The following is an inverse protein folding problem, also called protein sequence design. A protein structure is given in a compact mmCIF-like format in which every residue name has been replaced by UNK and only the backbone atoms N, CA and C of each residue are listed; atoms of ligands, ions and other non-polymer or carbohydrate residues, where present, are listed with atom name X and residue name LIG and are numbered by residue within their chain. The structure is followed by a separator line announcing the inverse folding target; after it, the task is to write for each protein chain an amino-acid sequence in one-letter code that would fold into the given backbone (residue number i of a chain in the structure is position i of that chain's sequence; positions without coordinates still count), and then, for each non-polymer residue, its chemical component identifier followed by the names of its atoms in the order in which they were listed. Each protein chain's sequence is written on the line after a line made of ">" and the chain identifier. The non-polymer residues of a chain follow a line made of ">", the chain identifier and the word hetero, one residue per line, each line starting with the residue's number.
data_IF_605072315052
#
_entry.id   IF_605072315052
#
_cell.length_a   1.000
_cell.length_b   1.000
_cell.length_c   1.000
_cell.angle_alpha   90.00
_cell.angle_beta   90.00
_cell.angle_gamma   90.00
#
_symmetry.space_group_name_H-M   'P 1'
#
loop_
_entity.id
_entity.type
_entity.pdbx_description
1 polymer ?
#
# COMPACT_ATOMS: atom_id res chain seq x y z
N UNK A 1 10.41 16.35 28.51
CA UNK A 1 9.23 16.72 29.73
C UNK A 1 9.14 17.85 30.88
N UNK A 2 10.49 17.72 31.55
CA UNK A 2 11.34 18.30 32.14
C UNK A 2 11.79 19.79 31.74
N UNK A 3 12.38 19.59 30.46
CA UNK A 3 12.42 20.81 29.78
C UNK A 3 11.43 21.54 29.16
N UNK A 4 10.24 21.01 29.35
CA UNK A 4 9.07 21.64 28.86
C UNK A 4 8.23 22.32 30.07
N UNK A 5 9.10 22.40 31.29
CA UNK A 5 8.53 22.84 32.41
C UNK A 5 7.65 22.28 33.19
N UNK A 6 7.75 20.99 33.05
CA UNK A 6 6.37 20.08 33.58
C UNK A 6 7.00 19.65 34.91
N UNK A 7 6.59 19.22 35.78
CA UNK A 7 7.25 18.26 37.42
C UNK A 7 7.24 17.02 37.09
N UNK A 8 7.90 16.32 36.18
CA UNK A 8 8.11 14.87 36.02
C UNK A 8 8.92 14.06 37.31
N UNK A 9 7.96 13.09 38.12
CA UNK A 9 8.07 12.45 39.06
C UNK A 9 8.59 10.94 38.22
N UNK A 10 9.55 10.17 38.72
CA UNK A 10 9.75 9.28 38.00
C UNK A 10 9.79 8.05 39.52
N UNK A 11 9.53 7.20 38.81
CA UNK A 11 8.92 6.01 40.02
C UNK A 11 9.75 4.18 39.59
N UNK A 12 10.30 3.33 40.37
CA UNK A 12 10.42 2.17 39.96
C UNK A 12 8.86 1.59 39.67
N UNK A 13 9.18 0.54 38.73
CA UNK A 13 7.72 -0.69 37.92
C UNK A 13 7.32 -1.26 38.93
N UNK A 14 8.19 -1.31 39.96
CA UNK A 14 7.74 -2.38 41.25
C UNK A 14 7.25 -1.97 42.26
N UNK A 15 7.85 -0.45 42.54
CA UNK A 15 6.85 0.01 43.11
C UNK A 15 5.67 1.21 42.82
N UNK A 16 5.39 1.15 41.66
CA UNK A 16 4.28 1.57 41.43
C UNK A 16 2.97 0.37 41.29
N UNK A 17 3.67 -0.80 40.95
CA UNK A 17 3.26 -2.09 41.37
C UNK A 17 2.63 -2.25 42.77
N UNK A 18 3.09 -1.67 43.82
CA UNK A 18 2.65 -1.82 45.12
C UNK A 18 1.58 -0.68 44.86
N UNK A 19 1.74 0.11 44.73
CA UNK A 19 1.16 1.38 44.64
C UNK A 19 -0.29 1.32 44.19
N UNK A 20 -0.56 0.48 42.96
CA UNK A 20 -1.81 -0.06 42.11
C UNK A 20 -2.26 -1.13 43.38
N UNK A 21 -1.90 -2.14 44.23
CA UNK A 21 -2.14 -2.91 44.86
C UNK A 21 -2.56 -2.31 45.67
N UNK A 22 -2.08 -1.26 46.55
CA UNK A 22 -2.79 -0.81 48.10
C UNK A 22 -3.70 0.08 47.72
N UNK A 23 -3.29 0.80 46.43
CA UNK A 23 -5.02 1.90 45.89
C UNK A 23 -6.00 1.48 44.57
N UNK A 24 -7.14 0.42 45.04
CA UNK A 24 -7.99 0.42 44.32
C UNK A 24 -8.23 1.31 42.68
N UNK A 25 -8.73 2.93 43.72
CA UNK A 25 -8.88 4.05 42.96
C UNK A 25 -7.81 3.91 41.60
N UNK A 26 -6.43 3.81 41.80
CA UNK A 26 -5.18 4.50 41.01
C UNK A 26 -5.49 2.92 40.13
N UNK A 27 -5.67 1.59 40.38
CA UNK A 27 -5.38 0.31 39.88
C UNK A 27 -6.58 0.22 38.57
N UNK A 28 -8.08 1.05 39.34
CA UNK A 28 -9.17 1.09 38.16
C UNK A 28 -8.72 2.07 37.46
N UNK A 29 -8.27 2.95 37.93
CA UNK A 29 -7.89 4.65 36.87
C UNK A 29 -6.62 3.55 35.44
N UNK A 30 -5.97 3.46 36.30
CA UNK A 30 -4.56 2.95 34.94
C UNK A 30 -5.34 1.91 33.84
N UNK A 31 -6.44 1.08 34.45
CA UNK A 31 -6.58 -0.32 33.95
C UNK A 31 -7.72 0.38 32.85
N UNK A 32 -8.58 1.44 33.44
CA UNK A 32 -9.55 1.96 32.47
C UNK A 32 -9.04 2.96 31.88
N UNK A 33 -8.04 3.43 32.07
CA UNK A 33 -7.58 4.96 31.59
C UNK A 33 -7.49 4.55 29.99
N UNK A 34 -7.81 5.55 28.90
CA UNK A 34 -7.62 5.26 27.57
C UNK A 34 -6.72 5.08 26.92
N UNK A 35 -5.56 5.87 27.68
CA UNK A 35 -4.27 5.85 26.73
C UNK A 35 -3.46 4.68 27.63
N UNK A 36 -3.87 4.04 28.74
CA UNK A 36 -3.32 3.14 29.22
C UNK A 36 -4.03 1.01 28.87
N UNK A 37 -5.29 1.78 27.64
CA UNK A 37 -5.74 0.86 27.49
C UNK A 37 -4.51 0.17 26.44
N UNK A 38 -4.58 -1.41 26.35
CA UNK A 38 -3.72 -1.79 25.37
C UNK A 38 -4.04 -1.52 24.24
N UNK A 39 -5.34 -0.67 23.41
CA UNK A 39 -5.46 -0.07 21.83
C UNK A 39 -3.95 0.90 21.82
N UNK A 40 -3.38 0.40 21.44
CA UNK A 40 -2.50 1.47 20.67
C UNK A 40 -2.68 1.00 18.77
N UNK A 41 -2.30 2.56 18.37
CA UNK A 41 -1.77 2.24 17.09
C UNK A 41 -0.93 2.44 16.58
N UNK A 42 -0.34 1.13 15.76
CA UNK A 42 0.88 0.83 15.03
C UNK A 42 0.46 1.55 13.50
N UNK A 43 1.26 2.69 13.37
CA UNK A 43 1.51 2.98 11.67
C UNK A 43 1.58 2.00 10.53
N UNK A 44 2.04 0.93 11.21
CA UNK A 44 2.44 -0.38 9.84
C UNK A 44 1.09 -0.78 10.32
N UNK A 45 0.13 -1.03 10.73
CA UNK A 45 -0.64 -2.11 10.38
C UNK A 45 -1.45 -1.20 9.29
N UNK A 46 -2.08 0.43 9.63
CA UNK A 46 -2.33 0.75 8.18
C UNK A 46 -1.49 0.88 6.72
N UNK A 47 -0.10 0.21 6.88
CA UNK A 47 0.91 0.12 5.33
C UNK A 47 0.23 -1.43 4.96
N UNK A 48 -0.25 -1.11 3.73
CA UNK A 48 -0.88 -2.38 3.10
C UNK A 48 -0.30 -2.13 1.44
N UNK A 49 0.21 -3.23 0.50
CA UNK A 49 0.28 -3.28 -0.59
C UNK A 49 -0.73 -2.80 -1.36
N UNK A 50 -0.35 -3.08 -2.69
CA UNK A 50 -1.22 -3.05 -3.76
C UNK A 50 -2.46 -4.03 -3.58
N UNK A 51 -3.58 -4.29 -4.36
CA UNK A 51 -4.39 -4.82 -4.24
C UNK A 51 -4.29 -5.99 -5.75
N UNK A 52 -4.51 -7.07 -5.26
CA UNK A 52 -4.13 -8.37 -6.69
C UNK A 52 -5.48 -9.11 -6.54
N UNK A 53 -6.00 -9.01 -7.32
CA UNK A 53 -6.85 -10.32 -7.34
C UNK A 53 -7.54 -10.49 -8.83
N UNK A 54 -8.10 -12.06 -8.36
CA UNK A 54 -8.31 -12.79 -9.54
C UNK A 54 -9.92 -13.13 -9.36
N UNK A 55 -10.71 -12.29 -10.03
CA UNK A 55 -12.37 -12.37 -9.75
C UNK A 55 -12.65 -13.73 -10.96
N UNK A 56 -12.38 -13.50 -11.81
CA UNK A 56 -13.02 -14.83 -12.97
C UNK A 56 -11.63 -15.37 -13.55
N UNK A 57 -11.57 -16.75 -13.15
CA UNK A 57 -10.20 -17.59 -13.30
C UNK A 57 -10.37 -18.08 -14.36
N UNK A 58 -11.41 -18.58 -15.38
CA UNK A 58 -11.09 -18.76 -17.09
C UNK A 58 -13.11 -17.56 -17.35
N UNK A 59 -12.69 -17.06 -18.70
CA UNK A 59 -13.51 -16.64 -19.36
C UNK A 59 -13.69 -16.70 -20.66
N UNK A 60 -14.32 -17.20 -21.08
CA UNK A 60 -14.85 -17.88 -22.71
C UNK A 60 -15.59 -16.15 -23.66
N UNK A 61 -14.83 -15.43 -24.14
CA UNK A 61 -15.55 -14.52 -25.01
C UNK A 61 -16.85 -14.86 -25.99
N UNK A 62 -17.91 -14.38 -26.26
CA UNK A 62 -19.42 -14.47 -26.60
C UNK A 62 -19.46 -13.56 -27.53
N UNK A 63 -18.30 -12.79 -28.04
CA UNK A 63 -18.50 -11.19 -28.76
C UNK A 63 -17.95 -10.14 -28.16
N UNK A 64 -17.85 -10.16 -27.35
CA UNK A 64 -17.47 -9.01 -26.51
C UNK A 64 -15.43 -9.11 -27.05
N UNK A 65 -14.58 -8.05 -26.41
CA UNK A 65 -13.30 -8.08 -26.45
C UNK A 65 -12.32 -8.26 -24.91
N UNK A 66 -11.49 -9.17 -24.72
CA UNK A 66 -10.62 -8.87 -23.51
C UNK A 66 -10.06 -7.31 -23.55
N UNK A 67 -10.19 -6.44 -22.68
CA UNK A 67 -8.90 -5.25 -22.81
C UNK A 67 -8.35 -5.67 -21.21
N UNK A 68 -6.88 -5.15 -21.81
CA UNK A 68 -5.99 -5.28 -20.83
C UNK A 68 -5.36 -3.79 -20.70
N UNK A 69 -5.18 -2.98 -19.22
CA UNK A 69 -5.07 -1.41 -19.57
C UNK A 69 -4.13 -1.20 -17.74
N UNK A 70 -3.28 -0.27 -18.14
CA UNK A 70 -2.10 -0.43 -16.94
C UNK A 70 -2.34 1.01 -16.58
N UNK A 71 -2.11 1.38 -15.49
CA UNK A 71 -1.92 3.01 -14.85
C UNK A 71 -0.16 3.53 -15.11
N UNK A 72 0.02 4.52 -16.28
CA UNK A 72 1.56 4.21 -16.35
C UNK A 72 2.06 5.40 -15.09
N UNK A 73 3.11 4.02 -14.22
CA UNK A 73 3.54 4.67 -13.17
C UNK A 73 2.88 5.34 -12.08
N UNK A 74 1.97 4.31 -11.39
CA UNK A 74 0.85 4.19 -10.46
C UNK A 74 1.66 5.03 -9.54
N UNK A 75 2.75 4.90 -8.84
CA UNK A 75 2.86 5.15 -7.65
C UNK A 75 3.87 6.45 -7.67
N UNK A 76 4.90 6.99 -8.87
CA UNK A 76 4.93 7.96 -9.38
C UNK A 76 4.43 9.45 -9.35
N UNK A 77 2.72 8.55 -10.03
CA UNK A 77 1.92 9.33 -9.79
C UNK A 77 1.08 10.21 -8.75
N UNK A 78 1.06 9.23 -8.08
CA UNK A 78 0.47 9.48 -6.19
C UNK A 78 1.48 10.44 -5.77
N UNK A 79 3.08 9.57 -5.73
CA UNK A 79 3.83 10.85 -4.87
C UNK A 79 3.84 12.19 -5.98
N UNK A 80 3.45 12.47 -6.80
CA UNK A 80 3.67 13.76 -7.38
C UNK A 80 2.09 14.25 -7.10
N UNK A 81 1.23 14.08 -7.19
CA UNK A 81 -0.15 14.24 -7.48
C UNK A 81 -0.95 14.27 -5.56
N UNK A 82 -0.59 13.47 -4.98
CA UNK A 82 -1.29 13.26 -3.93
C UNK A 82 -1.19 13.76 -2.42
N UNK A 83 -2.18 13.72 -1.73
CA UNK A 83 -2.24 13.98 -0.49
C UNK A 83 -0.98 13.46 0.54
N UNK A 84 -0.19 14.21 1.37
CA UNK A 84 1.35 13.55 2.35
C UNK A 84 0.76 14.23 3.35
N UNK A 85 0.93 13.67 4.32
CA UNK A 85 0.88 14.06 6.20
C UNK A 85 2.40 14.64 6.21
N UNK A 86 2.44 15.82 6.92
CA UNK A 86 3.53 16.87 7.01
C UNK A 86 4.07 16.63 9.06
N UNK A 87 5.03 16.85 9.13
CA UNK A 87 4.73 16.94 10.84
C UNK A 87 4.83 16.21 11.67
N UNK A 88 4.54 16.15 13.06
CA UNK A 88 4.04 15.27 13.70
C UNK A 88 2.62 14.80 14.35
N UNK A 89 1.77 13.86 14.36
CA UNK A 89 0.56 13.79 14.64
C UNK A 89 0.34 14.81 15.89
N UNK A 90 -1.09 15.15 15.95
CA UNK A 90 -2.04 15.35 16.96
C UNK A 90 -2.52 14.13 17.51
N UNK A 91 -2.34 13.16 18.67
CA UNK A 91 -3.25 12.43 18.68
C UNK A 91 -4.76 12.07 19.84
N UNK A 92 -5.77 11.36 19.14
CA UNK A 92 -6.89 12.05 19.87
C UNK A 92 -7.15 10.20 20.23
N UNK A 93 -7.54 10.35 21.35
CA UNK A 93 -7.83 8.87 22.02
C UNK A 93 -9.13 8.86 22.82
N UNK A 94 -9.99 7.67 22.66
CA UNK A 94 -11.36 7.63 22.90
C UNK A 94 -12.15 8.68 22.61
N UNK A 95 -12.65 9.23 23.92
CA UNK A 95 -13.90 10.41 23.67
C UNK A 95 -13.52 11.83 22.85
N UNK A 96 -11.60 11.78 22.96
CA UNK A 96 -11.13 13.16 22.53
C UNK A 96 -11.59 12.64 21.02
N UNK A 97 -11.45 11.93 20.19
CA UNK A 97 -11.67 11.75 18.93
C UNK A 97 -13.20 12.43 18.62
N UNK A 98 -14.08 12.75 19.30
CA UNK A 98 -15.28 13.41 19.59
C UNK A 98 -15.09 14.67 18.79
N UNK A 99 -13.54 15.63 18.96
CA UNK A 99 -13.70 16.73 19.01
C UNK A 99 -13.43 16.70 17.25
N UNK A 100 -12.62 16.05 16.66
CA UNK A 100 -13.03 16.08 15.11
C UNK A 100 -14.01 15.02 14.26
N UNK A 101 -14.66 14.21 14.61
CA UNK A 101 -16.12 13.63 13.74
C UNK A 101 -17.50 13.74 14.57
N UNK A 102 -17.51 14.44 16.00
CA UNK A 102 -18.60 14.75 16.73
C UNK A 102 -19.14 13.58 17.19
N UNK A 103 -20.86 13.21 16.90
CA UNK A 103 -21.02 11.91 17.71
C UNK A 103 -21.20 10.93 16.53
N UNK A 104 -20.83 11.43 15.45
CA UNK A 104 -20.90 10.22 13.90
C UNK A 104 -19.91 9.58 13.41
N UNK A 105 -19.19 8.38 14.56
CA UNK A 105 -18.48 7.71 13.60
C UNK A 105 -17.78 7.86 12.07
N UNK A 106 -18.83 8.05 11.52
CA UNK A 106 -18.79 7.97 9.70
C UNK A 106 -18.25 9.43 9.57
N UNK A 107 -18.47 10.56 9.94
CA UNK A 107 -18.00 11.51 9.88
C UNK A 107 -16.68 11.97 9.75
N UNK A 108 -15.94 11.61 9.39
CA UNK A 108 -14.55 11.39 8.47
C UNK A 108 -13.75 12.62 7.65
N UNK A 109 -14.93 13.87 7.91
CA UNK A 109 -14.37 14.81 6.49
C UNK A 109 -13.51 16.15 7.27
N UNK A 110 -13.12 15.88 8.29
CA UNK A 110 -12.24 16.70 9.26
C UNK A 110 -10.82 15.83 9.43
N UNK A 111 -10.78 14.42 9.30
CA UNK A 111 -9.53 13.34 9.64
C UNK A 111 -8.73 13.43 8.51
N UNK A 112 -7.18 13.37 8.72
CA UNK A 112 -6.19 13.41 8.04
C UNK A 112 -4.95 12.75 8.61
N UNK A 113 -4.75 11.67 8.68
CA UNK A 113 -4.06 10.65 8.91
C UNK A 113 -4.45 9.40 9.13
N UNK A 114 -4.17 8.06 10.01
CA UNK A 114 -4.80 7.07 10.60
C UNK A 114 -5.52 7.40 11.64
N UNK A 115 -6.35 5.97 11.59
CA UNK A 115 -7.52 5.99 12.12
C UNK A 115 -7.64 4.03 12.43
N UNK A 116 -7.42 3.87 14.02
CA UNK A 116 -7.63 2.88 14.53
C UNK A 116 -9.03 2.79 14.65
N UNK A 117 -9.82 1.77 13.81
CA UNK A 117 -11.38 1.08 13.92
C UNK A 117 -11.87 0.33 14.31
N UNK A 118 -13.12 0.29 14.74
CA UNK A 118 -13.83 -1.07 14.51
C UNK A 118 -14.85 -0.75 12.73
N UNK A 119 -15.09 -1.68 12.26
CA UNK A 119 -15.95 -1.12 10.66
C UNK A 119 -16.42 -2.58 10.37
N UNK A 120 -17.75 -2.00 10.07
CA UNK A 120 -18.52 -2.85 9.27
C UNK A 120 -19.05 -3.11 8.14
N UNK A 121 -18.36 -4.09 7.03
CA UNK A 121 -18.84 -3.67 5.47
C UNK A 121 -20.41 -3.80 5.40
N UNK A 122 -20.45 -3.38 4.24
CA UNK A 122 -22.06 -3.63 3.73
C UNK A 122 -22.22 -4.99 3.41
N UNK A 123 -23.29 -5.77 2.76
CA UNK A 123 -23.58 -7.24 3.17
C UNK A 123 -23.06 -7.41 0.81
N UNK A 124 -23.63 -6.30 0.38
CA UNK A 124 -23.76 -7.04 -1.39
C UNK A 124 -22.50 -5.90 -2.02
N UNK A 125 -21.62 -5.64 -1.85
CA UNK A 125 -20.63 -4.98 -2.28
C UNK A 125 -19.87 -5.81 -3.58
N UNK A 126 -19.84 -5.56 -4.25
CA UNK A 126 -19.40 -5.99 -5.57
C UNK A 126 -17.58 -6.13 -5.51
N UNK A 127 -16.93 -5.26 -5.15
CA UNK A 127 -15.85 -4.68 -5.23
C UNK A 127 -15.45 -4.37 -3.70
N UNK A 128 -15.41 -5.14 -2.75
CA UNK A 128 -15.08 -4.68 -1.71
C UNK A 128 -13.49 -3.47 -1.37
N UNK A 129 -13.77 -2.53 -0.47
CA UNK A 129 -12.73 -1.38 -0.46
C UNK A 129 -11.51 -1.75 0.27
N UNK A 130 -11.82 -2.11 2.04
CA UNK A 130 -10.81 -1.44 2.77
C UNK A 130 -9.87 -3.37 3.07
N UNK A 131 -8.89 -2.92 2.88
CA UNK A 131 -7.73 -3.83 2.78
C UNK A 131 -7.70 -4.45 4.10
N UNK A 132 -7.50 -5.88 4.52
CA UNK A 132 -7.25 -6.55 5.81
C UNK A 132 -6.11 -7.78 5.67
N UNK A 133 -5.42 -7.73 6.60
CA UNK A 133 -4.19 -8.78 6.27
C UNK A 133 -4.71 -10.07 7.09
N UNK A 134 -4.85 -11.07 7.69
CA UNK A 134 -5.20 -12.17 8.15
C UNK A 134 -4.35 -13.45 7.47
N UNK A 135 -3.77 -14.10 7.96
CA UNK A 135 -3.29 -15.13 8.01
C UNK A 135 -1.60 -15.13 7.09
N UNK A 136 -1.38 -14.08 7.09
CA UNK A 136 -0.40 -13.44 6.45
C UNK A 136 -0.70 -12.76 5.01
N UNK A 137 -1.96 -13.19 4.24
CA UNK A 137 -2.17 -12.56 2.91
C UNK A 137 -2.78 -10.86 3.51
N UNK A 138 -2.83 -10.46 2.41
CA UNK A 138 -3.99 -9.23 1.96
C UNK A 138 -4.97 -9.78 1.23
N UNK A 139 -6.16 -9.36 1.48
CA UNK A 139 -7.68 -9.39 1.01
C UNK A 139 -8.77 -8.12 1.53
N UNK A 140 -9.57 -8.17 0.96
CA UNK A 140 -10.81 -7.55 0.25
C UNK A 140 -11.91 -8.73 1.00
N UNK A 141 -12.55 -8.06 1.76
CA UNK A 141 -13.64 -8.90 2.41
C UNK A 141 -14.68 -8.07 2.93
N UNK A 142 -15.86 -8.55 3.17
CA UNK A 142 -17.41 -8.16 3.43
C UNK A 142 -17.55 -8.82 4.88
N UNK A 143 -16.72 -9.91 5.15
CA UNK A 143 -17.62 -10.40 6.50
C UNK A 143 -16.10 -11.26 6.67
N UNK A 144 -15.42 -11.22 8.38
CA UNK A 144 -14.59 -11.55 9.13
C UNK A 144 -14.69 -12.94 9.34
N UNK A 145 -15.88 -13.59 10.00
CA UNK A 145 -15.87 -15.03 9.77
C UNK A 145 -15.76 -15.87 8.69
N UNK A 146 -16.82 -15.12 7.65
CA UNK A 146 -16.28 -16.55 6.44
C UNK A 146 -14.80 -16.09 6.08
N UNK A 147 -14.22 -15.34 6.11
CA UNK A 147 -12.85 -15.19 5.88
C UNK A 147 -12.23 -16.47 6.32
N UNK A 148 -11.90 -15.95 7.87
CA UNK A 148 -11.40 -16.73 8.82
C UNK A 148 -11.45 -18.52 8.61
N UNK A 149 -12.66 -18.62 8.26
CA UNK A 149 -12.97 -19.98 7.70
C UNK A 149 -12.97 -20.45 6.51
N UNK A 150 -12.59 -19.40 5.80
CA UNK A 150 -12.33 -19.64 4.13
C UNK A 150 -13.48 -19.97 3.62
N UNK A 151 -14.45 -19.51 3.61
CA UNK A 151 -16.20 -20.09 3.38
C UNK A 151 -16.22 -19.51 1.43
N UNK A 152 -16.88 -20.40 0.96
CA UNK A 152 -16.96 -20.23 -0.70
C UNK A 152 -18.22 -19.83 -1.15
N UNK A 153 -19.08 -20.12 -0.17
CA UNK A 153 -20.75 -19.91 -0.11
C UNK A 153 -21.51 -18.12 0.50
N UNK A 154 -22.41 -18.32 0.24
CA UNK A 154 -23.06 -17.09 0.77
C UNK A 154 -22.97 -16.68 2.13
N UNK A 155 -22.83 -15.54 2.61
CA UNK A 155 -22.50 -15.48 4.10
C UNK A 155 -24.12 -15.62 5.15
N UNK A 156 -24.29 -16.53 5.54
CA UNK A 156 -25.31 -16.56 6.58
C UNK A 156 -24.60 -16.10 8.14
N UNK A 157 -24.01 -15.15 8.09
CA UNK A 157 -23.10 -14.61 9.40
C UNK A 157 -24.45 -13.24 9.75
N UNK A 158 -25.36 -13.19 10.90
CA UNK A 158 -26.03 -12.14 10.89
C UNK A 158 -25.69 -11.45 12.10
N UNK A 159 -25.12 -11.81 13.18
CA UNK A 159 -24.39 -11.57 14.32
C UNK A 159 -23.31 -10.01 13.64
N UNK A 160 -23.24 -8.74 13.88
CA UNK A 160 -22.42 -7.67 13.45
C UNK A 160 -20.76 -7.88 13.78
N UNK A 161 -20.88 -8.47 15.10
CA UNK A 161 -19.60 -8.80 15.67
C UNK A 161 -18.50 -9.67 14.63
N UNK A 162 -19.84 -10.77 14.18
CA UNK A 162 -18.94 -11.56 13.27
C UNK A 162 -18.38 -11.17 11.59
N UNK A 163 -18.93 -10.10 11.50
CA UNK A 163 -18.65 -9.19 10.20
C UNK A 163 -17.69 -8.68 10.20
N UNK A 164 -17.22 -7.34 11.64
CA UNK A 164 -16.89 -6.62 11.94
C UNK A 164 -15.20 -6.69 11.74
N UNK A 165 -14.55 -6.00 11.01
CA UNK A 165 -13.29 -5.86 11.03
C UNK A 165 -12.72 -4.97 12.04
N UNK A 166 -11.86 -5.25 12.64
CA UNK A 166 -10.75 -3.75 13.80
C UNK A 166 -9.39 -3.96 12.99
N UNK A 167 -8.90 -2.60 12.60
CA UNK A 167 -7.93 -2.61 12.09
C UNK A 167 -7.70 -0.90 12.10
N UNK A 168 -6.37 -0.76 11.49
CA UNK A 168 -5.89 0.72 11.39
C UNK A 168 -5.81 0.85 9.47
N UNK A 169 -6.46 2.01 9.32
CA UNK A 169 -6.65 2.61 7.70
C UNK A 169 -6.14 4.14 7.53
N UNK A 170 -5.78 4.09 6.35
CA UNK A 170 -5.61 6.07 6.12
C UNK A 170 -7.05 6.55 5.79
N UNK A 171 -7.32 7.62 6.71
CA UNK A 171 -8.69 8.27 6.33
C UNK A 171 -9.20 7.99 5.19
N UNK A 172 -8.12 8.40 4.30
CA UNK A 172 -8.74 8.54 2.46
C UNK A 172 -9.29 7.32 2.61
N UNK A 173 -9.15 6.07 2.52
CA UNK A 173 -9.80 4.97 2.42
C UNK A 173 -10.99 4.18 3.33
N UNK A 174 -10.90 5.14 4.29
CA UNK A 174 -12.11 5.11 5.43
C UNK A 174 -13.55 5.98 4.96
N UNK A 175 -13.08 7.32 4.38
CA UNK A 175 -13.62 7.92 3.68
C UNK A 175 -14.66 7.38 2.73
N UNK A 176 -13.85 7.13 1.40
CA UNK A 176 -14.58 6.32 0.44
C UNK A 176 -15.08 4.94 0.87
N UNK A 177 -14.73 4.48 2.39
CA UNK A 177 -15.29 3.16 2.38
C UNK A 177 -16.98 3.43 2.99
N UNK A 178 -16.95 4.63 3.42
CA UNK A 178 -18.50 5.16 3.93
C UNK A 178 -19.20 5.14 2.84
N UNK A 179 -18.38 5.93 1.87
CA UNK A 179 -19.60 6.50 0.54
C UNK A 179 -19.69 5.39 0.19
N UNK A 180 -19.33 3.80 0.12
CA UNK A 180 -19.93 2.29 -0.18
C UNK A 180 -20.75 1.76 0.51
N UNK A 181 -21.07 2.37 1.57
CA UNK A 181 -22.20 1.59 2.84
C UNK A 181 -21.50 0.46 4.03
N UNK A 182 -20.06 1.51 4.26
CA UNK A 182 -19.34 0.93 4.90
C UNK A 182 -19.55 1.42 6.83
N UNK A 183 -19.65 0.79 7.47
CA UNK A 183 -20.19 1.62 8.65
C UNK A 183 -19.15 1.43 9.82
N UNK A 184 -18.67 2.34 10.39
CA UNK A 184 -17.68 3.18 11.47
C UNK A 184 -18.56 2.76 12.68
N UNK A 185 -18.04 1.45 13.27
CA UNK A 185 -18.76 1.40 14.50
C UNK A 185 -18.62 1.58 16.12
N UNK A 186 -16.60 1.88 15.91
CA UNK A 186 -16.03 2.42 16.68
C UNK A 186 -14.84 3.17 16.37
N UNK A 187 -14.54 4.16 16.99
CA UNK A 187 -12.99 4.78 16.75
C UNK A 187 -12.42 4.87 18.10
N UNK A 188 -11.10 4.43 17.98
CA UNK A 188 -10.33 4.28 18.50
C UNK A 188 -9.21 5.30 19.21
N UNK A 189 -8.33 5.03 18.02
CA UNK A 189 -7.22 6.33 17.94
C UNK A 189 -7.69 7.31 16.73
N UNK A 190 -7.37 8.39 16.30
CA UNK A 190 -6.96 8.94 15.41
C UNK A 190 -5.49 9.65 15.81
N UNK A 191 -4.58 9.74 14.66
CA UNK A 191 -3.49 10.16 14.69
C UNK A 191 -4.07 11.28 13.27
N UNK A 192 -4.36 12.59 13.76
CA UNK A 192 -4.26 13.57 12.68
C UNK A 192 -3.16 14.58 12.56
N UNK A 193 -2.84 14.64 10.93
CA UNK A 193 -2.02 15.25 10.78
C UNK A 193 -2.10 16.83 10.15
N UNK A 194 -1.01 17.61 9.75
CA UNK A 194 -1.63 18.48 8.46
C UNK A 194 -1.32 17.77 7.66
N UNK A 195 -1.40 18.36 6.11
CA UNK A 195 -1.23 17.54 4.73
C UNK A 195 -1.02 18.46 3.96
N UNK A 196 -0.30 17.82 3.57
CA UNK A 196 -0.02 18.84 1.57
C UNK A 196 -0.13 18.17 0.27
N UNK A 197 -0.22 18.64 -0.56
CA UNK A 197 -0.68 18.22 -1.78
C UNK A 197 -0.20 19.11 -2.86
N UNK A 198 0.25 18.76 -3.78
CA UNK A 198 0.22 19.49 -5.20
C UNK A 198 -0.70 20.30 -6.03
N UNK A 199 -0.87 21.40 -5.69
CA UNK A 199 -1.94 22.09 -6.58
C UNK A 199 -2.16 22.21 -8.11
N UNK A 200 -0.99 21.78 -8.73
CA UNK A 200 -0.40 21.36 -10.27
C UNK A 200 0.42 22.52 -10.55
N UNK A 201 0.85 23.54 -9.59
CA UNK A 201 1.49 24.45 -9.98
C UNK A 201 3.05 24.62 -8.70
N UNK A 202 2.66 24.63 -7.73
CA UNK A 202 3.23 24.60 -6.61
C UNK A 202 2.82 23.45 -5.54
N UNK A 203 3.43 23.11 -4.24
CA UNK A 203 3.59 22.09 -3.05
C UNK A 203 3.70 20.99 -3.40
N UNK A 204 3.22 20.15 -2.57
CA UNK A 204 3.62 18.58 -3.10
C UNK A 204 4.87 17.77 -2.22
N UNK A 205 4.53 16.88 -1.94
CA UNK A 205 6.03 16.68 -0.79
C UNK A 205 7.26 15.95 -1.79
N UNK A 206 6.98 15.49 -3.09
CA UNK A 206 7.65 14.92 -3.67
C UNK A 206 7.70 15.20 -4.98
N UNK A 207 6.67 16.17 -5.20
CA UNK A 207 6.49 17.01 -6.87
C UNK A 207 7.97 17.50 -7.88
N UNK A 208 8.48 17.62 -7.41
CA UNK A 208 10.06 18.26 -7.61
C UNK A 208 10.86 17.17 -7.78
N UNK A 209 10.82 16.40 -7.04
CA UNK A 209 11.65 14.73 -7.32
C UNK A 209 10.98 13.97 -8.37
N UNK A 210 9.40 13.75 -8.23
CA UNK A 210 9.34 13.17 -9.30
C UNK A 210 9.53 14.09 -10.92
N UNK A 211 9.39 15.45 -11.25
CA UNK A 211 9.33 16.08 -12.12
C UNK A 211 10.91 16.05 -12.68
N UNK A 212 11.74 16.36 -11.80
CA UNK A 212 13.19 15.67 -12.33
C UNK A 212 13.19 14.49 -13.07
N UNK A 213 13.27 12.91 -12.15
CA UNK A 213 13.32 11.97 -12.14
C UNK A 213 12.35 11.66 -13.77
N UNK A 214 11.15 12.01 -13.49
CA UNK A 214 10.50 12.22 -14.90
C UNK A 214 10.76 12.79 -16.13
N UNK A 215 11.23 14.19 -15.87
CA UNK A 215 12.30 14.29 -17.26
C UNK A 215 13.43 14.17 -17.87
N UNK A 216 14.19 13.19 -16.76
CA UNK A 216 15.54 12.55 -17.39
C UNK A 216 14.84 11.15 -17.54
N UNK A 217 13.53 10.70 -17.47
CA UNK A 217 13.28 9.35 -17.63
C UNK A 217 13.19 9.87 -19.06
N UNK A 218 11.95 10.59 -20.19
CA UNK A 218 11.82 11.03 -21.05
C UNK A 218 12.60 11.60 -22.09
N UNK A 219 13.92 12.11 -21.78
CA UNK A 219 14.57 12.28 -22.59
C UNK A 219 15.30 11.07 -23.05
N UNK A 220 15.86 10.37 -22.14
CA UNK A 220 16.47 9.41 -22.24
C UNK A 220 15.69 8.46 -23.17
N UNK A 221 14.43 8.45 -23.29
CA UNK A 221 13.43 7.30 -23.97
C UNK A 221 13.15 7.60 -25.44
N UNK A 222 14.03 8.18 -26.05
CA UNK A 222 13.63 8.30 -27.81
C UNK A 222 11.92 8.94 -27.88
N UNK A 223 12.25 9.48 -28.98
CA UNK A 223 10.51 10.56 -29.34
C UNK A 223 9.41 9.42 -29.41
N UNK A 224 8.27 10.04 -29.14
CA UNK A 224 7.14 8.98 -29.23
C UNK A 224 6.80 8.66 -30.59
N UNK A 225 6.28 7.33 -31.25
CA UNK A 225 6.40 6.57 -32.09
C UNK A 225 5.43 7.89 -33.04
N UNK A 226 4.36 8.70 -32.37
CA UNK A 226 3.92 9.40 -33.15
C UNK A 226 4.43 10.65 -33.82
N UNK A 227 5.92 10.91 -32.90
CA UNK A 227 6.56 12.35 -33.21
C UNK A 227 7.58 11.73 -34.57
N UNK A 228 6.41 11.97 -36.04
CA UNK A 228 7.17 11.60 -36.98
C UNK A 228 7.84 12.82 -37.64
N UNK A 229 7.19 14.48 -37.31
CA UNK A 229 7.54 15.41 -37.73
C UNK A 229 7.75 16.58 -36.37
N UNK A 230 8.08 17.67 -37.24
CA UNK A 230 8.60 18.52 -36.47
C UNK A 230 7.55 19.63 -35.69
N UNK A 231 6.23 19.37 -36.19
CA UNK A 231 5.03 19.56 -35.55
C UNK A 231 4.31 18.57 -34.43
N UNK A 232 4.46 17.82 -34.54
CA UNK A 232 4.62 16.52 -33.50
C UNK A 232 5.30 17.03 -32.98
N UNK A 233 6.68 17.26 -32.87
CA UNK A 233 7.82 16.98 -31.76
C UNK A 233 7.01 18.41 -30.94
N UNK A 234 7.38 19.20 -31.79
CA UNK A 234 6.87 20.81 -31.07
C UNK A 234 5.52 20.49 -30.48
N UNK A 235 4.40 19.89 -30.45
CA UNK A 235 3.58 19.60 -29.74
C UNK A 235 3.88 18.60 -28.62
N UNK A 236 4.50 17.10 -28.87
CA UNK A 236 4.83 16.71 -27.67
C UNK A 236 5.48 17.18 -26.19
N UNK A 237 6.22 18.37 -27.07
CA UNK A 237 6.95 19.18 -25.94
C UNK A 237 6.07 19.83 -25.21
N UNK A 238 5.04 21.03 -25.96
CA UNK A 238 4.01 21.88 -25.59
C UNK A 238 2.75 20.69 -24.65
N UNK A 239 2.58 19.78 -24.75
CA UNK A 239 1.87 18.59 -23.93
C UNK A 239 2.30 18.92 -22.63
N UNK A 240 3.67 18.38 -22.61
CA UNK A 240 4.85 17.76 -21.32
C UNK A 240 4.43 18.91 -20.59
N UNK A 241 4.45 20.20 -21.23
CA UNK A 241 5.29 21.26 -20.17
C UNK A 241 3.61 21.89 -19.72
N UNK A 242 2.26 22.27 -20.56
CA UNK A 242 1.40 22.26 -19.85
C UNK A 242 0.36 21.21 -19.20
N UNK A 243 0.76 19.86 -19.22
CA UNK A 243 0.15 18.70 -18.69
C UNK A 243 0.97 18.76 -17.35
N UNK A 244 2.20 18.41 -17.38
CA UNK A 244 3.25 18.26 -16.29
C UNK A 244 3.52 19.16 -15.61
N UNK A 245 4.29 20.56 -16.17
CA UNK A 245 4.93 21.23 -15.89
C UNK A 245 6.33 20.94 -15.87
N UNK A 246 6.63 19.97 -16.92
CA UNK A 246 7.64 19.94 -17.02
C UNK A 246 8.34 20.15 -18.99
N UNK A 247 9.38 20.93 -18.59
CA UNK A 247 10.05 21.33 -19.86
C UNK A 247 10.83 20.52 -20.14
N UNK A 248 10.87 19.91 -21.41
CA UNK A 248 11.67 18.52 -21.83
C UNK A 248 13.45 19.46 -22.80
N UNK A 249 14.27 18.99 -22.74
CA UNK A 249 15.31 19.64 -23.45
C UNK A 249 15.38 18.95 -24.63
N UNK A 250 14.86 19.56 -25.93
CA UNK A 250 14.48 19.22 -26.93
C UNK A 250 15.90 18.01 -27.82
N UNK A 251 17.27 18.62 -27.56
CA UNK A 251 18.40 17.63 -27.84
C UNK A 251 18.99 16.53 -26.84
N UNK A 252 18.44 16.38 -25.69
CA UNK A 252 18.61 15.67 -24.86
C UNK A 252 17.61 14.34 -24.85
N UNK A 253 16.31 14.47 -25.96
CA UNK A 253 15.43 13.69 -26.39
C UNK A 253 16.37 12.44 -27.22
N UNK A 254 17.02 11.13 -26.73
CA UNK A 254 17.69 10.57 -27.53
C UNK A 254 17.68 9.23 -26.83
N UNK A 255 17.39 8.08 -27.37
CA UNK A 255 17.53 6.87 -26.39
C UNK A 255 18.64 6.22 -25.70
N UNK A 256 18.86 6.49 -24.23
CA UNK A 256 19.29 6.25 -23.65
C UNK A 256 18.81 5.01 -22.71
N UNK A 257 19.12 3.63 -22.75
CA UNK A 257 18.55 2.79 -21.94
C UNK A 257 19.03 2.78 -20.38
N UNK A 258 20.27 3.04 -20.21
CA UNK A 258 20.83 3.05 -18.91
C UNK A 258 20.63 4.26 -17.95
N UNK A 259 20.43 5.40 -19.00
CA UNK A 259 20.14 6.16 -18.02
C UNK A 259 18.43 6.48 -17.72
N UNK A 260 17.74 6.05 -18.67
CA UNK A 260 16.26 5.23 -18.65
C UNK A 260 15.97 4.57 -17.35
N UNK A 261 17.31 3.60 -17.44
CA UNK A 261 16.38 2.89 -16.02
C UNK A 261 17.04 3.07 -14.64
N UNK A 262 18.10 4.00 -14.48
CA UNK A 262 18.43 4.69 -13.44
C UNK A 262 17.11 5.44 -12.95
N UNK A 263 16.57 6.40 -14.28
CA UNK A 263 15.77 7.35 -13.51
C UNK A 263 14.12 6.59 -13.41
N UNK A 264 14.28 5.33 -13.86
CA UNK A 264 12.71 4.33 -13.55
C UNK A 264 12.64 3.96 -12.21
N UNK A 265 14.37 3.75 -11.73
CA UNK A 265 14.32 3.05 -10.44
C UNK A 265 14.37 4.30 -9.44
N UNK A 266 14.72 5.32 -9.66
CA UNK A 266 14.53 6.78 -9.11
C UNK A 266 13.07 6.79 -8.48
N UNK A 267 12.05 6.85 -9.52
CA UNK A 267 10.84 6.94 -9.38
C UNK A 267 10.23 5.52 -8.49
N UNK A 268 10.39 4.83 -8.86
CA UNK A 268 9.52 3.65 -7.94
C UNK A 268 10.38 3.53 -6.77
N UNK A 269 11.35 3.42 -6.67
CA UNK A 269 11.81 3.03 -5.50
C UNK A 269 11.63 4.26 -4.43
N UNK A 270 11.26 5.39 -4.65
CA UNK A 270 11.52 6.29 -3.64
C UNK A 270 10.48 5.97 -2.20
N UNK A 271 9.02 5.93 -2.71
CA UNK A 271 7.97 5.25 -1.84
C UNK A 271 8.43 4.29 -0.97
N UNK A 272 9.16 3.32 -1.77
CA UNK A 272 9.28 2.23 -1.03
C UNK A 272 10.26 2.22 0.03
N UNK A 273 11.10 3.17 -0.18
CA UNK A 273 12.33 3.48 1.16
C UNK A 273 11.47 3.90 2.57
N UNK A 274 10.42 4.83 2.07
CA UNK A 274 9.82 5.08 3.51
C UNK A 274 9.27 3.79 4.25
N UNK A 275 8.31 2.62 3.59
CA UNK A 275 8.11 1.77 4.00
C UNK A 275 9.15 0.46 4.52
N UNK A 276 10.26 0.52 4.53
CA UNK A 276 11.18 -0.44 4.52
C UNK A 276 11.25 -0.64 6.17
N UNK A 277 11.35 -2.07 6.32
CA UNK A 277 11.15 -2.45 7.85
C UNK A 277 12.95 -2.17 8.06
N UNK A 278 12.72 -1.61 9.58
CA UNK A 278 13.86 -0.92 9.99
C UNK A 278 14.43 -2.28 10.84
N UNK A 279 13.88 -3.33 11.48
CA UNK A 279 14.08 -4.13 12.26
C UNK A 279 13.99 -5.71 12.09
N UNK A 280 15.08 -5.71 11.09
CA UNK A 280 15.00 -6.98 10.52
C UNK A 280 15.99 -7.97 11.64
N UNK A 281 15.66 -9.56 11.08
CA UNK A 281 17.08 -10.59 11.68
C UNK A 281 18.11 -10.39 11.20
N UNK A 282 18.84 -10.11 11.94
CA UNK A 282 20.19 -10.06 12.12
C UNK A 282 21.05 -11.63 12.49
N UNK A 283 22.03 -12.12 11.47
CA UNK A 283 23.07 -12.94 11.57
C UNK A 283 24.38 -12.67 11.98
N UNK A 284 24.95 -12.83 13.33
CA UNK A 284 26.23 -12.43 13.57
C UNK A 284 27.32 -13.55 13.50
N UNK A 285 27.96 -13.49 13.45
CA UNK A 285 29.27 -14.71 13.75
C UNK A 285 29.65 -14.65 14.81
N UNK A 286 29.63 -15.88 15.67
CA UNK A 286 30.20 -15.20 17.03
C UNK A 286 31.36 -16.42 17.30
N UNK A 287 32.36 -16.42 17.30
CA UNK A 287 33.69 -17.18 17.60
C UNK A 287 34.12 -17.38 19.28
N UNK A 288 33.48 -16.76 19.88
CA UNK A 288 34.00 -16.59 21.51
C UNK A 288 33.05 -16.83 22.26
N UNK A 289 32.97 -17.08 23.28
CA UNK A 289 31.93 -17.41 24.50
C UNK A 289 31.36 -15.81 25.03
N UNK A 290 32.75 -15.21 25.34
CA UNK A 290 32.24 -13.96 25.68
C UNK A 290 31.40 -13.28 24.75
N UNK A 291 31.56 -13.04 23.60
CA UNK A 291 30.43 -12.68 22.56
C UNK A 291 29.41 -13.35 22.50
N UNK A 292 29.28 -14.64 22.38
CA UNK A 292 27.55 -15.12 22.89
C UNK A 292 27.41 -14.49 23.85
N UNK A 293 27.48 -14.80 25.54
CA UNK A 293 26.67 -14.41 26.45
C UNK A 293 26.41 -12.92 26.32
N UNK A 294 27.66 -12.21 25.69
CA UNK A 294 27.29 -10.49 25.59
C UNK A 294 26.09 -10.68 24.47
N UNK A 295 25.77 -11.16 23.53
CA UNK A 295 24.11 -11.36 22.59
C UNK A 295 23.13 -11.89 23.22
N UNK A 296 23.26 -12.80 24.07
CA UNK A 296 22.16 -13.61 25.15
C UNK A 296 21.59 -12.50 26.12
N UNK A 297 22.31 -11.77 27.03
CA UNK A 297 22.31 -11.03 28.13
C UNK A 297 22.18 -9.44 27.86
N UNK A 298 22.19 -8.96 26.57
CA UNK A 298 21.82 -7.85 25.91
C UNK A 298 20.06 -7.34 26.27
N UNK A 299 19.77 -6.42 27.16
CA UNK A 299 18.32 -5.98 26.80
C UNK A 299 17.68 -5.39 25.68
N UNK A 300 18.46 -5.47 25.14
CA UNK A 300 17.90 -4.38 23.63
C UNK A 300 17.59 -5.20 23.01
N UNK A 301 18.58 -7.01 22.98
CA UNK A 301 18.10 -7.91 21.67
C UNK A 301 17.12 -8.93 22.41
N UNK A 302 16.74 -9.71 21.19
CA UNK A 302 16.32 -11.18 21.05
C UNK A 302 16.80 -11.93 20.39
N UNK A 303 17.13 -13.49 20.95
CA UNK A 303 17.99 -14.27 20.45
C UNK A 303 16.92 -15.14 19.86
N UNK A 304 16.87 -15.53 18.46
CA UNK A 304 15.99 -16.83 18.03
C UNK A 304 16.61 -17.99 17.67
N UNK A 305 17.69 -18.16 16.80
CA UNK A 305 18.01 -18.89 16.62
C UNK A 305 20.26 -19.07 17.14
N UNK A 306 20.67 -20.19 17.37
CA UNK A 306 21.61 -20.57 17.81
C UNK A 306 22.35 -21.49 16.69
N UNK A 307 22.80 -21.62 15.59
CA UNK A 307 23.38 -22.15 14.87
C UNK A 307 25.02 -22.79 14.72
N UNK A 308 25.37 -23.41 15.78
CA UNK A 308 26.67 -24.13 15.32
C UNK A 308 27.63 -24.81 13.81
N UNK A 309 28.07 -24.16 12.96
CA UNK A 309 28.78 -24.45 12.15
C UNK A 309 29.86 -25.51 12.32
N UNK A 310 30.86 -25.24 13.24
CA UNK A 310 31.87 -26.03 13.16
C UNK A 310 31.82 -25.93 15.15
N UNK A 311 33.39 -26.22 15.68
CA UNK A 311 33.42 -26.07 16.94
C UNK A 311 33.97 -25.07 17.44
N UNK A 312 34.55 -23.64 16.56
CA UNK A 312 34.98 -22.51 17.02
C UNK A 312 33.75 -21.32 16.30
N UNK A 313 33.57 -21.83 15.75
CA UNK A 313 31.92 -20.57 14.92
C UNK A 313 30.55 -21.27 15.16
N UNK A 314 29.97 -19.98 15.40
CA UNK A 314 28.58 -20.04 16.01
C UNK A 314 28.02 -18.87 15.03
N UNK A 315 26.57 -19.44 14.17
CA UNK A 315 25.62 -18.20 13.76
C UNK A 315 24.70 -18.02 14.60
N UNK A 316 24.60 -16.60 15.05
CA UNK A 316 23.29 -16.43 16.09
C UNK A 316 22.30 -15.28 15.44
N UNK A 317 21.23 -15.83 14.93
CA UNK A 317 20.16 -14.79 14.44
C UNK A 317 19.61 -14.11 15.66
N UNK A 318 19.41 -13.26 15.77
CA UNK A 318 18.94 -12.14 16.52
C UNK A 318 18.19 -11.07 15.78
N UNK A 319 17.33 -10.04 16.65
CA UNK A 319 16.49 -8.74 16.31
C UNK A 319 16.53 -8.30 17.55
N UNK A 320 16.32 -6.55 17.68
CA UNK A 320 16.05 -5.89 18.30
C UNK A 320 14.90 -5.75 18.87
N UNK A 321 14.70 -6.06 20.73
CA UNK A 321 13.45 -5.70 20.90
C UNK A 321 12.77 -4.44 20.59
N UNK A 322 11.39 -4.81 20.31
CA UNK A 322 10.64 -3.24 19.99
C UNK A 322 10.71 -2.25 20.61
N UNK A 323 11.16 -2.12 21.90
CA UNK A 323 11.48 -0.94 22.53
C UNK A 323 12.77 -0.32 22.76
N UNK A 324 13.87 -1.38 21.69
CA UNK A 324 14.66 -0.58 22.09
C UNK A 324 15.07 -0.54 20.22
N UNK A 325 14.25 -0.45 19.34
CA UNK A 325 14.17 -0.33 17.60
C UNK A 325 14.26 1.26 17.58
N UNK A 326 15.67 1.97 17.06
CA UNK A 326 15.82 3.37 16.38
C UNK A 326 15.31 3.41 15.65
N UNK A 327 14.35 4.60 15.27
CA UNK A 327 13.71 4.57 14.10
C UNK A 327 14.90 5.37 13.14
N UNK A 328 14.76 4.49 11.55
CA UNK A 328 15.61 6.04 11.16
C UNK A 328 15.44 7.21 10.82
N UNK A 329 16.32 8.05 10.47
CA UNK A 329 16.07 9.70 9.64
C UNK A 329 15.09 9.29 8.30
N UNK A 330 15.49 8.05 7.40
CA UNK A 330 14.85 8.30 6.22
C UNK A 330 13.82 7.12 5.89
N UNK A 331 13.38 6.87 6.80
CA UNK A 331 11.74 6.03 7.46
C UNK A 331 10.86 6.48 7.85
N UNK A 332 9.88 6.53 7.24
CA UNK A 332 8.47 7.06 7.34
C UNK A 332 7.39 6.08 6.92
N UNK A 333 6.70 4.87 8.18
CA UNK A 333 5.83 4.63 7.52
C UNK A 333 4.22 4.86 7.34
N UNK A 334 4.12 6.02 7.72
CA UNK A 334 2.72 6.64 7.60
C UNK A 334 3.15 7.11 6.03
N UNK A 335 4.09 8.03 5.37
CA UNK A 335 4.05 8.05 3.94
C UNK A 335 3.66 7.35 3.40
N UNK A 336 4.31 6.04 3.45
CA UNK A 336 4.05 4.68 2.53
C UNK A 336 2.54 4.75 2.79
N UNK A 337 1.97 4.22 3.50
CA UNK A 337 0.95 3.67 4.02
C UNK A 337 -0.20 4.85 3.10
N UNK A 338 -0.02 5.86 2.99
CA UNK A 338 -0.53 7.04 2.20
C UNK A 338 -0.23 6.94 0.69
N UNK A 339 0.54 6.89 0.52
CA UNK A 339 0.90 6.45 -0.99
C UNK A 339 0.35 5.07 -1.58
N UNK A 340 0.39 4.11 -1.17
CA UNK A 340 -0.42 2.74 -1.04
C UNK A 340 -1.86 2.72 -1.35
N UNK A 341 -2.31 3.75 -0.17
CA UNK A 341 -3.64 3.78 -0.16
C UNK A 341 -5.00 4.54 -0.91
N UNK A 342 -3.46 5.46 -1.72
CA UNK A 342 -4.29 6.19 -2.73
C UNK A 342 -3.78 5.45 -3.80
N UNK A 343 -3.11 4.90 -4.15
CA UNK A 343 -2.98 3.92 -5.54
C UNK A 343 -3.85 3.19 -5.30
N UNK A 344 -3.68 2.49 -4.25
CA UNK A 344 -5.81 1.74 -4.07
C UNK A 344 -6.94 2.30 -4.66
N UNK A 345 -7.11 3.31 -4.21
CA UNK A 345 -7.96 4.44 -4.56
C UNK A 345 -8.10 4.88 -5.85
N UNK A 346 -7.02 5.12 -6.36
CA UNK A 346 -6.74 5.45 -7.84
C UNK A 346 -7.67 4.32 -9.05
N UNK A 347 -6.72 2.98 -8.31
CA UNK A 347 -7.24 1.87 -9.34
C UNK A 347 -8.64 1.77 -8.82
N UNK A 348 -8.94 1.63 -7.85
CA UNK A 348 -10.52 1.91 -7.72
C UNK A 348 -11.73 2.34 -8.07
N UNK A 349 -11.03 3.64 -8.47
CA UNK A 349 -12.23 4.20 -9.08
C UNK A 349 -12.46 3.77 -10.71
N UNK A 350 -11.59 3.36 -11.23
CA UNK A 350 -11.65 2.46 -12.48
C UNK A 350 -12.91 1.06 -11.99
N UNK A 351 -11.97 0.17 -11.35
CA UNK A 351 -12.77 -1.44 -10.90
C UNK A 351 -14.19 -0.98 -10.45
N UNK A 352 -14.59 -0.34 -9.80
CA UNK A 352 -15.98 0.69 -9.33
C UNK A 352 -17.11 0.62 -10.42
N UNK A 353 -16.21 1.37 -11.61
CA UNK A 353 -17.12 1.75 -12.61
C UNK A 353 -16.71 0.44 -13.74
N UNK A 354 -16.17 -0.38 -13.70
CA UNK A 354 -15.82 -1.67 -14.64
C UNK A 354 -17.09 -2.86 -14.12
N UNK A 355 -17.30 -2.83 -12.51
CA UNK A 355 -18.14 -3.78 -12.10
C UNK A 355 -17.68 -5.23 -12.38
N UNK A 356 -18.94 -6.12 -12.66
CA UNK A 356 -19.09 -6.97 -13.07
C UNK A 356 -18.22 -7.67 -14.89
N UNK A 357 -18.11 -6.74 -15.16
CA UNK A 357 -16.65 -7.00 -16.68
C UNK A 357 -15.47 -6.75 -16.02
N UNK A 358 -15.13 -7.03 -14.83
CA UNK A 358 -13.10 -6.87 -14.56
C UNK A 358 -13.38 -8.58 -13.97
N UNK A 359 -11.88 -8.54 -14.90
CA UNK A 359 -11.68 -10.64 -14.89
C UNK A 359 -10.61 -10.07 -13.93
N UNK A 360 -9.78 -10.05 -14.10
CA UNK A 360 -8.35 -9.00 -12.98
C UNK A 360 -8.00 -8.05 -12.68
N UNK A 361 -6.69 -8.04 -11.46
CA UNK A 361 -6.94 -6.51 -11.65
C UNK A 361 -5.40 -6.93 -10.52
N UNK A 362 -3.96 -6.37 -10.71
CA UNK A 362 -2.61 -6.15 -9.71
C UNK A 362 -2.66 -4.71 -9.77
N UNK A 363 -1.98 -4.24 -9.00
CA UNK A 363 -1.59 -2.86 -8.51
C UNK A 363 -2.01 -1.80 -8.93
N UNK A 364 -1.74 -1.84 -10.08
CA UNK A 364 -2.00 -0.54 -11.24
C UNK A 364 -2.37 -0.72 -12.76
N UNK A 365 -2.85 -2.12 -13.11
CA UNK A 365 -3.74 -2.65 -13.84
C UNK A 365 -4.36 -3.64 -13.82
N UNK A 366 -5.93 -3.97 -14.73
CA UNK A 366 -6.85 -4.57 -14.99
C UNK A 366 -7.35 -4.84 -16.13
N UNK A 367 -8.43 -5.90 -16.05
CA UNK A 367 -7.89 -6.91 -17.26
C UNK A 367 -9.69 -7.20 -16.89
N UNK A 368 -10.62 -6.46 -18.28
CA UNK A 368 -11.66 -6.53 -18.42
C UNK A 368 -12.50 -6.69 -19.90
N UNK A 369 -13.97 -6.98 -19.59
CA UNK A 369 -14.70 -7.57 -20.81
C UNK A 369 -15.04 -5.98 -21.03
N UNK A 370 -15.41 -5.91 -23.20
CA UNK A 370 -15.54 -5.05 -23.68
C UNK A 370 -16.69 -5.20 -24.84
N UNK A 371 -17.78 -4.89 -24.94
CA UNK A 371 -18.76 -4.99 -25.86
C UNK A 371 -18.37 -3.87 -26.80
N UNK A 372 -17.62 -4.38 -27.99
CA UNK A 372 -17.46 -2.97 -29.09
C UNK A 372 -19.05 -2.48 -29.50
N UNK A 373 -20.06 -3.36 -29.19
CA UNK A 373 -21.11 -2.52 -29.44
C UNK A 373 -22.06 -2.01 -29.38
N UNK A 374 -21.52 -1.43 -28.18
CA UNK A 374 -22.47 -0.91 -27.18
C UNK A 374 -21.39 0.51 -26.34
N UNK A 375 -21.23 1.34 -27.43
CA UNK A 375 -20.75 2.62 -27.47
C UNK A 375 -21.25 3.27 -25.68
N UNK A 376 -22.00 3.27 -24.99
CA UNK A 376 -21.61 3.55 -23.54
C UNK A 376 -21.60 2.95 -22.32
N UNK A 377 -21.18 1.44 -22.93
CA UNK A 377 -20.38 1.14 -22.03
C UNK A 377 -18.87 1.78 -22.01
N UNK A 378 -19.11 1.62 -20.16
CA UNK A 378 -17.70 2.46 -19.45
C UNK A 378 -16.14 1.78 -20.20
N UNK A 379 -15.22 2.79 -20.87
CA UNK A 379 -13.82 2.09 -20.95
C UNK A 379 -13.15 3.22 -20.17
N UNK A 380 -11.66 2.90 -19.20
CA UNK A 380 -10.71 3.67 -19.34
C UNK A 380 -10.50 4.13 -19.96
N UNK A 381 -10.32 5.86 -20.02
CA UNK A 381 -9.50 6.43 -21.21
C UNK A 381 -8.43 6.26 -21.27
N UNK A 382 -7.86 6.29 -22.15
CA UNK A 382 -6.40 5.83 -22.72
C UNK A 382 -5.42 7.19 -22.94
N UNK A 383 -4.31 7.47 -22.26
CA UNK A 383 -3.58 8.42 -22.25
C UNK A 383 -1.81 8.34 -21.76
N UNK A 384 -1.06 9.19 -22.85
CA UNK A 384 0.03 8.85 -22.47
C UNK A 384 1.22 9.38 -20.99
N UNK A 385 0.33 10.00 -20.34
CA UNK A 385 0.57 10.91 -19.64
C UNK A 385 0.74 10.35 -18.07
N UNK A 386 1.60 11.05 -17.21
CA UNK A 386 2.16 10.75 -15.78
C UNK A 386 0.25 9.95 -15.50
N UNK A 387 -0.05 8.67 -14.66
CA UNK A 387 -1.37 8.54 -14.28
C UNK A 387 -1.99 7.97 -15.51
N UNK A 388 -2.21 7.82 -16.82
CA UNK A 388 -2.88 7.96 -17.62
C UNK A 388 -3.29 6.10 -17.24
N UNK A 389 -3.87 5.82 -18.54
CA UNK A 389 -4.30 4.05 -18.31
C UNK A 389 -3.81 4.10 -20.25
N UNK A 390 -2.74 3.20 -20.01
CA UNK A 390 -2.11 2.74 -21.07
C UNK A 390 -2.67 1.49 -21.79
N UNK A 391 -2.93 0.95 -22.92
CA UNK A 391 -3.45 -0.13 -23.48
C UNK A 391 -1.87 -1.43 -23.82
N UNK A 392 -1.77 -2.54 -22.75
CA UNK A 392 -1.07 -3.04 -23.06
C UNK A 392 -1.02 -4.59 -23.64
N UNK A 393 -1.92 -4.57 -24.32
CA UNK A 393 -2.21 -5.65 -25.11
C UNK A 393 -1.83 -5.28 -26.56
N UNK A 394 -1.59 -4.07 -27.27
CA UNK A 394 -0.57 -3.72 -27.88
C UNK A 394 0.43 -4.45 -27.91
N UNK A 395 1.35 -4.65 -26.78
CA UNK A 395 2.91 -5.04 -26.49
C UNK A 395 3.25 -6.47 -26.52
N UNK A 396 2.08 -7.04 -26.93
CA UNK A 396 2.66 -8.58 -27.47
C UNK A 396 1.97 -9.69 -26.57
N UNK A 397 1.28 -9.58 -25.62
CA UNK A 397 0.37 -10.73 -25.02
C UNK A 397 -0.72 -10.96 -25.65
N UNK A 398 -0.31 -11.24 -26.85
CA UNK A 398 -1.28 -11.93 -27.42
C UNK A 398 -1.24 -14.03 -27.43
N UNK A 399 -0.77 -14.19 -26.51
CA UNK A 399 -0.55 -16.03 -25.91
C UNK A 399 -1.09 -16.11 -24.98
N UNK A 400 -2.22 -15.32 -24.09
CA UNK A 400 -3.08 -15.87 -22.99
C UNK A 400 -4.19 -15.56 -23.67
N UNK A 401 -4.80 -15.13 -24.77
CA UNK A 401 -6.37 -14.26 -25.18
C UNK A 401 -6.30 -15.12 -26.44
N UNK A 402 -6.22 -15.81 -27.09
CA UNK A 402 -6.40 -15.82 -28.33
C UNK A 402 -6.96 -17.92 -28.53
N UNK A 403 -7.57 -17.82 -29.53
CA UNK A 403 -8.64 -19.07 -29.32
C UNK A 403 -7.83 -20.31 -29.41
N UNK A 404 -8.29 -21.52 -29.16
CA UNK A 404 -7.81 -23.02 -29.39
C UNK A 404 -6.63 -23.73 -28.34
N UNK A 405 -7.43 -23.97 -27.24
CA UNK A 405 -7.37 -25.32 -26.66
C UNK A 405 -8.14 -26.29 -27.55
N UNK A 406 -7.08 -26.25 -29.12
CA UNK A 406 -7.80 -27.04 -30.29
C UNK A 406 -6.92 -28.60 -29.95
N UNK A 407 -7.30 -29.44 -29.80
CA UNK A 407 -6.46 -31.41 -30.06
C UNK A 407 -5.66 -31.52 -30.93
N UNK A 408 -4.89 -31.57 -31.01
CA UNK A 408 -3.43 -31.88 -31.69
C UNK A 408 -2.74 -31.22 -32.21
N UNK A 409 -1.97 -30.82 -31.60
CA UNK A 409 -0.37 -30.43 -31.34
C UNK A 409 0.86 -31.79 -32.03
N UNK A 410 0.60 -32.05 -33.11
CA UNK A 410 1.71 -33.67 -33.76
C UNK A 410 2.93 -32.17 -34.29
N UNK A 411 3.94 -33.39 -33.53
CA UNK A 411 5.34 -33.00 -33.65
C UNK A 411 6.22 -32.03 -34.23
N UNK A 412 6.83 -30.84 -34.05
CA UNK A 412 8.26 -31.01 -34.47
C UNK A 412 8.67 -29.61 -33.57
N UNK A 413 10.16 -29.82 -32.72
CA UNK A 413 11.36 -29.44 -32.93
C UNK A 413 12.03 -27.49 -33.13
N UNK A 414 12.55 -27.10 -31.59
CA UNK A 414 13.68 -26.48 -31.50
C UNK A 414 12.77 -24.85 -31.55
N UNK A 415 13.44 -23.99 -30.67
CA UNK A 415 14.50 -23.57 -29.36
C UNK A 415 13.86 -22.94 -28.57
N UNK A 416 14.92 -23.64 -27.40
CA UNK A 416 15.19 -23.01 -26.16
C UNK A 416 14.87 -21.53 -25.92
N UNK A 417 14.15 -21.36 -24.79
CA UNK A 417 14.43 -20.43 -23.50
C UNK A 417 13.30 -21.11 -22.88
N UNK A 418 14.45 -21.72 -21.65
CA UNK A 418 14.05 -22.07 -19.99
C UNK A 418 13.42 -21.17 -19.35
N UNK A 419 12.32 -21.26 -18.99
CA UNK A 419 11.65 -20.37 -17.35
C UNK A 419 10.94 -21.02 -16.74
N UNK A 420 11.79 -21.61 -15.78
CA UNK A 420 11.38 -22.54 -14.66
C UNK A 420 10.05 -21.79 -13.95
N UNK A 421 8.84 -21.98 -13.66
CA UNK A 421 7.67 -22.12 -12.94
C UNK A 421 6.33 -22.72 -13.03
N UNK A 422 7.00 -24.14 -12.61
CA UNK A 422 6.02 -24.87 -12.81
C UNK A 422 5.48 -25.12 -11.35
N UNK A 423 4.25 -24.53 -11.11
CA UNK A 423 3.31 -25.03 -9.52
C UNK A 423 2.50 -26.28 -9.89
N UNK A 424 3.45 -27.27 -9.28
CA UNK A 424 2.65 -28.73 -9.30
C UNK A 424 1.62 -28.46 -7.93
N UNK A 425 0.15 -28.65 -8.62
CA UNK A 425 -0.73 -29.36 -7.31
C UNK A 425 -0.22 -30.63 -7.23
N UNK A 426 -0.51 -31.63 -6.06
CA UNK A 426 -0.78 -32.34 -5.56
C UNK A 426 -2.43 -32.24 -5.20
#
# INVERSE_FOLDING_TARGET
>A
MRDCGYDVRSVWECEFDEVKLRNQEIASYVKNHPLMSRITLNPRDAFFGGRTENIIPFYKVKGEKIKYTDICSLYPYICKRGKFPIGHPRIFVGEECRELIGDDYNNLDGVEGLVKCRVLPPRNLYMPLLPVKMHGRLLFALCRSCYAEARTEDCHHEQIADREFTGTWVANELRKAVELGYRISEIYIIWQYDTTRFDGTKGGLFAQYVNLFLKIKQEASDWPSWCINENAKARYLAEYERDEGIVLDREKIKKNPGLRAVAKLCLNSLWGKFGQRTNMKQTTVVKSRENLLKLLFTTDKEVFDILPINDDILYVNWQFREEAVTSTSYTNVVIAAYTTAQARLELYGYLEKLGSRLLYCDTDSCIFVKNENDPAEYEPPIGNLLGAMTDELWRGIKSLIDDEFGENADKSDNDTVKDKRTIKTT
#
